data_IF_439038950549
#
_entry.id   IF_439038950549
#
_cell.length_a   1.000
_cell.length_b   1.000
_cell.length_c   1.000
_cell.angle_alpha   90.00
_cell.angle_beta   90.00
_cell.angle_gamma   90.00
#
_symmetry.space_group_name_H-M   'P 1'
#
loop_
_entity.id
_entity.type
_entity.pdbx_description
1 polymer ?
#
# COMPACT_ATOMS: atom_id res chain seq x y z
N UNK A 1 12.79 -2.28 -16.14
CA UNK A 1 13.13 -1.42 -14.35
C UNK A 1 12.50 -0.13 -14.81
N UNK A 2 11.91 -0.18 -13.50
CA UNK A 2 11.15 1.50 -13.57
C UNK A 2 12.39 2.15 -12.54
N UNK A 3 12.34 3.56 -13.08
CA UNK A 3 13.35 4.44 -12.00
C UNK A 3 12.70 5.74 -11.94
N UNK A 4 13.38 6.46 -10.97
CA UNK A 4 12.80 7.61 -10.38
C UNK A 4 14.01 8.37 -10.93
N UNK A 5 13.69 10.08 -11.55
CA UNK A 5 15.09 11.20 -11.83
C UNK A 5 15.18 11.91 -10.28
N UNK A 6 16.40 11.54 -9.98
CA UNK A 6 16.54 12.08 -8.71
C UNK A 6 15.99 11.30 -7.24
N UNK A 7 16.62 11.79 -6.35
CA UNK A 7 15.82 11.29 -4.87
C UNK A 7 15.19 11.45 -4.68
N UNK A 8 13.51 10.71 -4.68
CA UNK A 8 12.14 10.66 -4.24
C UNK A 8 11.97 11.42 -2.74
N UNK A 9 13.27 11.53 -1.77
CA UNK A 9 13.27 11.95 -0.10
C UNK A 9 12.03 10.99 0.38
N UNK A 10 10.84 11.88 0.79
CA UNK A 10 9.65 11.41 1.46
C UNK A 10 8.28 11.38 0.51
N UNK A 11 8.77 12.01 -0.52
CA UNK A 11 7.65 11.64 -1.75
C UNK A 11 6.84 10.04 -2.03
N UNK A 12 5.67 9.82 -2.48
CA UNK A 12 5.25 8.91 -2.98
C UNK A 12 4.38 9.01 -4.03
N UNK A 13 4.02 7.80 -5.09
CA UNK A 13 2.95 8.42 -6.38
C UNK A 13 1.66 7.90 -5.24
N UNK A 14 0.84 8.97 -5.12
CA UNK A 14 -0.11 8.63 -4.25
C UNK A 14 -1.55 8.12 -5.17
N UNK A 15 -1.38 7.98 -6.56
CA UNK A 15 -2.83 7.56 -7.09
C UNK A 15 -4.21 7.41 -7.06
N UNK A 16 -4.33 8.58 -5.89
CA UNK A 16 -5.81 9.09 -5.60
C UNK A 16 -5.28 10.09 -4.05
N UNK A 17 -6.32 10.88 -3.43
CA UNK A 17 -6.13 11.71 -2.44
C UNK A 17 -5.74 10.63 -0.85
N UNK A 18 -6.06 10.83 -0.03
CA UNK A 18 -6.15 9.79 1.10
C UNK A 18 -7.42 9.72 1.69
N UNK A 19 -7.79 8.90 2.21
CA UNK A 19 -9.15 8.70 2.36
C UNK A 19 -9.85 9.60 3.53
N UNK A 20 -10.81 8.98 4.30
CA UNK A 20 -11.74 9.25 5.35
C UNK A 20 -10.50 8.87 6.58
N UNK A 21 -9.35 8.84 7.11
CA UNK A 21 -8.53 8.60 7.87
C UNK A 21 -7.82 7.36 7.54
N UNK A 22 -8.35 6.29 6.07
CA UNK A 22 -7.43 5.27 6.16
C UNK A 22 -6.77 5.24 4.97
N UNK A 23 -5.60 4.85 4.72
CA UNK A 23 -4.56 4.98 3.37
C UNK A 23 -3.54 3.86 3.60
N UNK A 24 -3.48 2.98 2.80
CA UNK A 24 -2.79 2.04 2.14
C UNK A 24 -1.44 2.40 1.48
N UNK A 25 -0.10 1.60 1.84
CA UNK A 25 0.62 1.83 1.22
C UNK A 25 1.66 0.63 -0.06
N UNK A 26 1.83 0.47 -0.79
CA UNK A 26 2.64 -0.17 -1.98
C UNK A 26 3.77 -0.21 -2.10
N UNK A 27 4.42 -1.24 -2.66
CA UNK A 27 5.55 -1.09 -3.27
C UNK A 27 5.38 -0.02 -4.39
N UNK A 28 5.17 -0.95 -5.34
CA UNK A 28 4.80 -0.26 -6.80
C UNK A 28 3.22 0.21 -7.66
N UNK A 29 3.17 1.06 -8.16
CA UNK A 29 2.45 1.49 -8.67
C UNK A 29 1.38 0.55 -9.45
N UNK A 30 1.70 -0.12 -9.80
CA UNK A 30 1.03 -1.11 -10.58
C UNK A 30 -0.02 -2.05 -9.16
N UNK A 31 0.97 -2.29 -8.04
CA UNK A 31 -0.03 -2.85 -6.74
C UNK A 31 -0.67 -2.08 -5.96
N UNK A 32 -0.20 -0.88 -6.05
CA UNK A 32 -1.72 0.30 -5.49
C UNK A 32 -2.47 0.76 -5.97
N UNK A 33 -2.11 0.78 -7.24
CA UNK A 33 -3.23 1.08 -8.15
C UNK A 33 -4.69 -0.46 -7.91
N UNK A 34 -3.96 -2.04 -8.26
CA UNK A 34 -4.64 -3.23 -8.17
C UNK A 34 -5.11 -3.21 -6.61
N UNK A 35 -4.98 -2.46 -5.57
CA UNK A 35 -5.14 -2.33 -4.60
C UNK A 35 -6.34 -2.09 -4.54
N UNK A 36 -6.08 -0.58 -4.75
CA UNK A 36 -7.78 0.24 -4.85
C UNK A 36 -8.38 0.02 -5.64
N UNK A 37 -8.40 -0.81 -6.61
CA UNK A 37 -9.45 -1.45 -7.32
C UNK A 37 -10.06 -2.75 -6.66
N UNK A 38 -9.08 -2.79 -5.71
CA UNK A 38 -9.71 -4.26 -5.69
C UNK A 38 -10.23 -4.23 -3.72
N UNK A 39 -10.24 -3.39 -3.27
CA UNK A 39 -10.42 -2.64 -1.76
C UNK A 39 -11.29 -1.47 -1.49
N UNK A 40 -11.42 -0.98 -2.62
CA UNK A 40 -11.81 0.73 -2.69
C UNK A 40 -11.24 1.14 -1.25
N UNK A 41 -9.85 1.16 -1.29
CA UNK A 41 -9.23 1.49 -0.14
C UNK A 41 -7.99 2.98 -1.52
N UNK A 42 -7.54 3.97 -1.03
CA UNK A 42 -6.88 4.64 -1.68
C UNK A 42 -5.41 3.71 -1.08
N UNK A 43 -4.32 4.17 -1.91
CA UNK A 43 -3.21 3.11 -1.93
C UNK A 43 -1.92 4.29 -3.08
N UNK A 44 -1.34 4.15 -1.96
CA UNK A 44 0.23 5.18 -2.41
C UNK A 44 0.91 4.01 -2.41
N UNK A 45 1.78 4.51 -3.49
CA UNK A 45 2.97 3.60 -4.02
C UNK A 45 4.35 4.65 -3.33
N UNK A 46 5.18 3.50 -2.51
CA UNK A 46 6.39 3.83 -1.91
C UNK A 46 7.39 3.68 -2.78
N UNK A 47 7.15 3.58 -4.33
CA UNK A 47 8.54 3.13 -5.45
C UNK A 47 9.82 2.24 -4.69
N UNK A 48 9.39 1.17 -3.84
CA UNK A 48 10.31 -0.06 -3.17
C UNK A 48 9.85 -0.48 -2.58
N UNK A 49 10.16 -1.39 -2.02
CA UNK A 49 9.94 -1.97 -0.58
C UNK A 49 10.77 -1.31 0.44
N UNK A 50 11.92 -0.94 0.04
CA UNK A 50 13.32 -0.13 1.06
C UNK A 50 12.81 1.03 1.44
N UNK A 51 11.56 1.53 0.78
CA UNK A 51 11.04 3.08 1.62
C UNK A 51 9.62 2.92 1.77
N UNK A 52 9.34 2.28 2.53
CA UNK A 52 7.99 1.91 3.65
C UNK A 52 8.38 2.59 4.73
N UNK A 53 9.12 2.96 5.18
CA UNK A 53 9.38 3.89 6.37
C UNK A 53 9.52 5.08 6.09
N UNK A 54 10.27 5.67 4.68
CA UNK A 54 10.37 6.69 4.16
C UNK A 54 9.20 7.98 3.85
N UNK A 55 8.23 7.59 3.73
CA UNK A 55 7.21 8.48 3.33
C UNK A 55 6.30 9.87 4.52
N UNK A 56 6.29 10.10 3.71
CA UNK A 56 5.63 11.65 4.84
C UNK A 56 4.13 11.11 4.38
N UNK A 57 3.67 10.33 5.89
CA UNK A 57 2.07 10.17 6.00
C UNK A 57 1.36 11.40 6.03
N UNK A 58 0.00 11.64 5.51
CA UNK A 58 -0.70 12.74 6.14
C UNK A 58 -1.09 12.52 7.81
N UNK A 59 -1.14 13.66 8.64
CA UNK A 59 -1.29 13.39 9.82
C UNK A 59 -2.64 12.94 10.33
N UNK A 60 -3.85 12.81 9.23
CA UNK A 60 -4.95 13.07 9.72
C UNK A 60 -5.47 11.63 9.22
N UNK A 61 -4.70 10.78 9.06
CA UNK A 61 -4.83 9.66 8.84
C UNK A 61 -4.69 8.76 10.42
N UNK A 62 -5.40 8.10 10.51
CA UNK A 62 -5.81 6.53 11.54
C UNK A 62 -5.56 5.29 11.23
N UNK A 63 -5.77 4.94 10.24
CA UNK A 63 -5.32 3.94 9.87
C UNK A 63 -4.59 3.85 8.54
N UNK A 64 -3.27 2.53 8.74
CA UNK A 64 -1.89 2.79 7.84
C UNK A 64 -2.18 1.18 7.32
N UNK A 65 -2.37 0.56 6.42
CA UNK A 65 -2.37 -0.69 5.78
C UNK A 65 -0.94 -0.94 4.79
N UNK A 66 -0.38 -1.62 5.22
CA UNK A 66 0.56 -2.60 4.36
C UNK A 66 0.59 -3.26 3.18
N UNK A 67 0.25 -2.92 2.44
CA UNK A 67 -0.04 -3.74 1.03
C UNK A 67 0.75 -4.46 0.46
N UNK A 68 1.90 -4.59 1.24
CA UNK A 68 3.23 -5.93 0.72
C UNK A 68 3.02 -6.34 -0.60
N UNK A 69 4.44 -6.80 -1.19
CA UNK A 69 4.48 -8.02 -1.66
C UNK A 69 4.41 -9.21 -1.15
N UNK A 70 4.27 -10.70 -1.40
CA UNK A 70 4.31 -11.79 -1.05
C UNK A 70 6.03 -12.00 -1.11
N UNK A 71 7.04 -11.03 -0.86
CA UNK A 71 8.54 -12.06 -0.68
C UNK A 71 9.11 -10.87 0.39
N UNK A 72 10.41 -11.32 0.33
CA UNK A 72 11.03 -11.01 1.78
C UNK A 72 11.39 -9.71 1.68
N UNK A 73 11.75 -8.97 0.80
CA UNK A 73 12.00 -7.57 0.69
C UNK A 73 10.49 -7.15 1.25
N UNK A 74 9.58 -7.22 0.64
CA UNK A 74 7.94 -6.79 1.26
C UNK A 74 7.75 -6.39 3.09
N UNK A 75 8.40 -7.82 3.26
CA UNK A 75 7.92 -8.40 4.66
C UNK A 75 8.92 -7.45 5.36
N UNK A 76 10.47 -7.15 5.04
CA UNK A 76 11.20 -6.35 5.99
C UNK A 76 10.88 -4.92 5.68
N UNK A 77 10.78 -4.38 4.67
CA UNK A 77 9.63 -2.89 4.59
C UNK A 77 8.46 -2.71 5.55
N UNK A 78 7.77 -3.88 5.50
CA UNK A 78 6.67 -3.66 6.51
C UNK A 78 7.30 -3.48 8.15
N UNK A 79 8.18 -4.14 8.54
CA UNK A 79 8.72 -3.98 9.98
C UNK A 79 9.24 -3.03 10.40
N UNK A 80 10.09 -2.66 9.29
CA UNK A 80 10.65 -0.90 9.61
C UNK A 80 9.04 -0.01 9.21
N UNK A 81 8.52 0.04 8.35
CA UNK A 81 7.11 1.02 8.95
C UNK A 81 6.48 1.03 9.73
N UNK A 82 6.06 -0.02 10.34
CA UNK A 82 5.99 -0.59 11.82
C UNK A 82 6.08 0.25 13.07
N UNK A 83 7.27 -0.25 13.41
CA UNK A 83 8.68 0.34 13.87
C UNK A 83 8.59 2.33 13.75
N UNK A 84 9.04 2.68 12.27
CA UNK A 84 8.41 4.05 11.85
C UNK A 84 7.49 4.90 12.22
N UNK A 85 6.55 4.21 12.05
CA UNK A 85 5.17 4.61 12.22
C UNK A 85 4.00 5.08 13.19
N UNK A 86 4.85 3.77 14.00
CA UNK A 86 4.37 3.72 15.21
C UNK A 86 3.88 4.67 16.15
N UNK A 87 2.30 5.12 16.36
CA UNK A 87 2.28 6.49 17.08
C UNK A 87 0.84 6.11 18.01
N UNK A 88 0.56 7.06 18.86
CA UNK A 88 -0.95 7.19 19.59
C UNK A 88 -1.81 7.31 18.18
N UNK A 89 -3.10 6.99 18.28
CA UNK A 89 -4.33 6.95 17.37
C UNK A 89 -3.75 6.04 15.79
N UNK A 90 -3.12 5.54 15.73
CA UNK A 90 -2.24 5.39 14.46
C UNK A 90 -2.25 4.06 14.88
N UNK A 91 -3.23 3.04 13.77
CA UNK A 91 -2.90 1.54 13.80
C UNK A 91 -2.75 1.11 12.16
N UNK A 92 -1.79 0.29 12.55
CA UNK A 92 -0.95 -0.10 11.35
C UNK A 92 -1.69 -1.62 11.25
N UNK A 93 -1.79 -2.39 9.89
CA UNK A 93 -1.60 -3.65 9.71
C UNK A 93 -1.41 -3.60 8.28
N UNK A 94 -0.74 -5.11 8.24
CA UNK A 94 -0.36 -5.78 6.95
C UNK A 94 -1.14 -6.37 6.46
N UNK A 95 -1.60 -5.96 4.78
CA UNK A 95 -2.31 -6.84 4.20
C UNK A 95 -1.60 -7.73 2.81
N UNK A 96 -0.90 -8.85 3.28
CA UNK A 96 -0.28 -9.58 1.34
C UNK A 96 -1.52 -9.72 0.72
N UNK A 97 -1.68 -9.69 -0.61
CA UNK A 97 -2.23 -10.88 -1.54
C UNK A 97 -2.17 -12.14 -0.78
N UNK A 98 -3.59 -12.76 -1.58
CA UNK A 98 -3.68 -14.44 -0.86
C UNK A 98 -2.39 -15.24 -1.50
N UNK A 99 -1.89 -16.31 -0.65
CA UNK A 99 -1.24 -17.02 -0.98
C UNK A 99 -1.26 -17.75 -2.60
N UNK A 100 0.19 -17.49 -3.01
CA UNK A 100 0.26 -18.29 -4.64
C UNK A 100 0.08 -16.94 -5.14
N UNK A 101 -0.24 -16.19 -4.84
CA UNK A 101 -0.35 -14.67 -5.62
C UNK A 101 0.81 -13.86 -5.52
N UNK A 102 2.02 -13.27 -6.18
CA UNK A 102 3.91 -12.53 -5.96
C UNK A 102 3.09 -11.17 -5.34
N UNK A 103 1.75 -10.41 -5.91
CA UNK A 103 1.54 -9.27 -5.44
C UNK A 103 -0.10 -8.67 -5.96
N UNK A 104 -0.92 -7.52 -5.61
CA UNK A 104 -1.81 -7.22 -5.64
C UNK A 104 -2.67 -6.93 -6.72
N UNK A 105 -0.93 -6.61 -8.13
CA UNK A 105 -1.61 -6.63 -9.11
C UNK A 105 -1.93 -7.90 -10.39
N UNK A 106 -1.43 -8.99 -10.03
CA UNK A 106 -1.53 -10.53 -9.95
C UNK A 106 -3.00 -11.14 -9.55
N UNK A 107 -3.49 -10.57 -8.66
CA UNK A 107 -4.63 -11.12 -8.07
C UNK A 107 -5.35 -9.82 -8.92
N UNK A 108 -5.45 -8.34 -9.46
CA UNK A 108 -6.40 -8.33 -10.31
C UNK A 108 -6.71 -8.57 -11.85
N UNK A 109 -5.01 -9.40 -12.23
CA UNK A 109 -5.38 -9.86 -13.68
C UNK A 109 -5.90 -10.97 -13.50
N UNK A 110 -6.20 -11.87 -12.63
CA UNK A 110 -7.17 -12.86 -12.58
C UNK A 110 -8.59 -12.43 -12.76
N UNK A 111 -8.84 -11.55 -12.79
CA UNK A 111 -10.38 -10.97 -12.94
C UNK A 111 -11.00 -10.85 -11.98
N UNK A 112 -10.45 -11.11 -10.50
CA UNK A 112 -11.59 -11.36 -9.01
C UNK A 112 -11.89 -9.62 -8.71
N UNK A 113 -12.93 -9.69 -9.74
CA UNK A 113 -13.75 -8.34 -9.17
C UNK A 113 -14.64 -9.07 -8.32
N UNK A 114 -14.76 -8.61 -6.86
CA UNK A 114 -15.70 -9.37 -5.92
C UNK A 114 -17.01 -8.50 -6.23
N UNK A 115 -18.01 -9.57 -6.34
CA UNK A 115 -19.35 -9.66 -6.43
C UNK A 115 -19.30 -8.91 -4.82
N UNK A 116 -19.58 -6.79 -5.66
CA UNK A 116 -20.22 -6.36 -5.04
C UNK A 116 -21.95 -6.04 -4.68
N UNK A 117 -22.20 -7.29 -3.91
CA UNK A 117 -24.19 -6.89 -3.81
C UNK A 117 -24.43 -5.46 -4.26
N UNK A 118 -25.18 -4.95 -4.07
CA UNK A 118 -25.45 -3.42 -4.50
C UNK A 118 -25.90 -3.45 -2.91
N UNK A 119 -25.68 -1.65 -2.84
CA UNK A 119 -26.42 -1.27 -0.87
C UNK A 119 -28.00 -1.34 -1.08
N UNK A 120 -28.36 -1.87 -0.15
CA UNK A 120 -30.11 -1.51 -0.16
C UNK A 120 -29.83 -0.48 0.37
#
# INVERSE_FOLDING_TARGET
MKLMLGRPARGAWQGGGAGQGTLALAEGFETARAFTILNEIPCWATMGARRFDQIQLPSSIERLILAIDNDAEGRRGAIKAEECYARPGLSIERMPPKAGFKDWAKILETGERRCLKPPL
#
